data_IF_164337825061
#
_entry.id   IF_164337825061
#
_cell.length_a   1.000
_cell.length_b   1.000
_cell.length_c   1.000
_cell.angle_alpha   90.00
_cell.angle_beta   90.00
_cell.angle_gamma   90.00
#
_symmetry.space_group_name_H-M   'P 1'
#
loop_
_entity.id
_entity.type
_entity.pdbx_description
1 polymer ?
#
# COMPACT_ATOMS: atom_id res chain seq x y z
N UNK A 1 -18.78 4.71 6.58
CA UNK A 1 -18.04 4.10 6.00
C UNK A 1 -16.71 5.70 6.10
N UNK A 2 -15.40 5.42 6.41
CA UNK A 2 -14.38 6.05 6.63
C UNK A 2 -13.20 5.68 5.40
N UNK A 3 -11.89 6.56 4.78
CA UNK A 3 -11.31 5.99 4.03
C UNK A 3 -9.86 6.69 4.75
N UNK A 4 -8.74 6.18 4.72
CA UNK A 4 -7.38 7.21 5.24
C UNK A 4 -6.85 6.64 3.76
N UNK A 5 -5.83 7.60 3.48
CA UNK A 5 -4.81 7.29 2.51
C UNK A 5 -3.54 7.96 3.56
N UNK A 6 -2.58 7.42 3.31
CA UNK A 6 -1.19 6.94 3.84
C UNK A 6 -0.60 7.10 2.23
N UNK A 7 0.77 7.66 2.93
CA UNK A 7 1.94 7.50 1.93
C UNK A 7 3.48 7.86 2.49
N UNK A 8 4.74 7.20 2.05
CA UNK A 8 5.93 7.53 2.41
C UNK A 8 6.52 7.38 1.00
N UNK A 9 7.53 8.71 1.33
CA UNK A 9 8.76 8.28 0.34
C UNK A 9 10.18 7.89 1.05
N UNK A 10 10.53 7.18 -0.22
CA UNK A 10 12.14 6.85 -0.20
C UNK A 10 13.36 8.19 0.46
N UNK A 11 13.93 7.82 1.46
CA UNK A 11 14.66 9.14 1.52
C UNK A 11 14.89 10.55 0.67
N UNK A 12 14.96 9.72 -0.90
CA UNK A 12 15.44 10.44 -1.94
C UNK A 12 14.29 10.92 -2.72
N UNK A 13 13.13 10.68 -2.41
CA UNK A 13 12.19 10.86 -3.32
C UNK A 13 11.67 10.13 -4.18
N UNK A 14 11.95 9.52 -4.46
CA UNK A 14 12.24 8.65 -6.25
C UNK A 14 10.87 8.00 -5.95
N UNK A 15 10.67 7.02 -4.79
CA UNK A 15 9.67 5.91 -4.59
C UNK A 15 9.11 6.16 -3.63
N UNK A 16 7.82 6.02 -3.60
CA UNK A 16 6.46 6.36 -2.93
C UNK A 16 5.66 4.68 -2.92
N UNK A 17 5.55 4.63 -1.65
CA UNK A 17 4.25 3.72 -0.88
C UNK A 17 3.06 4.16 -0.86
N UNK A 18 2.04 4.03 -1.21
CA UNK A 18 0.51 4.62 -0.89
C UNK A 18 -0.31 3.22 -0.48
N UNK A 19 -0.80 4.16 0.81
CA UNK A 19 -1.74 3.05 0.72
C UNK A 19 -3.29 3.65 1.12
N UNK A 20 -4.21 3.16 0.71
CA UNK A 20 -5.79 3.19 0.70
C UNK A 20 -6.31 2.51 2.56
N UNK A 21 -6.53 2.57 3.31
CA UNK A 21 -6.60 1.96 4.84
C UNK A 21 -8.00 2.21 5.02
N UNK A 22 -8.71 1.64 4.65
CA UNK A 22 -10.76 1.81 4.65
C UNK A 22 -10.78 1.36 6.30
N UNK A 23 -11.35 2.25 6.85
CA UNK A 23 -12.05 1.90 8.01
C UNK A 23 -13.69 1.11 8.17
N UNK A 24 -13.54 0.18 8.98
CA UNK A 24 -14.69 -0.90 9.14
C UNK A 24 -15.46 0.14 9.78
N UNK A 25 -16.76 -0.44 9.84
CA UNK A 25 -18.02 -0.40 10.72
C UNK A 25 -17.27 -0.86 12.32
N UNK A 26 -17.42 0.12 13.14
CA UNK A 26 -17.19 -0.26 14.84
C UNK A 26 -15.70 -0.79 14.54
N UNK A 27 -14.72 -0.18 14.09
CA UNK A 27 -13.49 -0.85 13.99
C UNK A 27 -13.28 -2.07 13.56
N UNK A 28 -14.06 -2.71 13.12
CA UNK A 28 -13.88 -3.83 12.17
C UNK A 28 -12.62 -3.72 11.29
N UNK A 29 -11.74 -4.83 11.12
CA UNK A 29 -10.29 -5.01 10.37
C UNK A 29 -10.65 -5.06 8.49
N UNK A 30 -10.53 -4.33 8.19
CA UNK A 30 -10.64 -4.12 6.83
C UNK A 30 -9.63 -4.43 6.08
N UNK A 31 -9.14 -5.06 4.99
CA UNK A 31 -8.39 -5.33 4.17
C UNK A 31 -7.41 -3.99 3.38
N UNK A 32 -6.82 -3.60 3.08
CA UNK A 32 -6.05 -2.29 2.64
C UNK A 32 -5.97 -2.82 0.95
N UNK A 33 -5.40 -1.62 0.38
CA UNK A 33 -4.99 -1.50 -1.20
C UNK A 33 -3.72 -0.86 -0.60
N UNK A 34 -2.78 -0.95 -1.63
CA UNK A 34 -1.50 -0.66 -1.85
C UNK A 34 -1.03 0.00 -3.07
N UNK A 35 -0.31 1.12 -3.61
CA UNK A 35 0.65 1.39 -4.99
C UNK A 35 1.91 1.72 -4.24
N UNK A 36 2.74 1.17 -4.88
CA UNK A 36 4.22 1.36 -4.92
C UNK A 36 4.73 1.94 -6.25
N UNK A 37 5.36 2.90 -6.20
CA UNK A 37 6.14 3.34 -7.53
C UNK A 37 7.20 4.05 -7.25
N UNK A 38 8.09 3.45 -8.30
CA UNK A 38 9.58 3.92 -8.24
C UNK A 38 9.86 4.64 -9.41
N UNK A 39 10.24 6.01 -9.61
CA UNK A 39 10.83 6.82 -10.30
C UNK A 39 11.91 6.51 -11.42
N UNK A 40 12.82 6.28 -10.40
CA UNK A 40 14.16 6.27 -10.98
C UNK A 40 14.78 4.71 -11.65
N UNK A 41 13.99 3.67 -11.36
CA UNK A 41 13.77 2.52 -12.02
C UNK A 41 12.68 2.55 -13.07
N UNK A 42 11.32 3.19 -12.93
CA UNK A 42 10.71 3.27 -13.76
C UNK A 42 9.27 2.11 -13.26
N UNK A 43 9.36 1.89 -12.40
CA UNK A 43 8.90 0.45 -12.21
C UNK A 43 7.10 0.57 -10.45
N UNK A 44 6.47 0.30 -11.12
CA UNK A 44 5.52 0.28 -10.42
C UNK A 44 4.46 -0.68 -10.29
N UNK A 45 3.80 -1.29 -9.28
CA UNK A 45 2.56 -2.50 -8.83
C UNK A 45 1.63 -1.99 -7.75
N UNK A 46 0.65 -2.40 -7.87
CA UNK A 46 -0.57 -2.32 -7.30
C UNK A 46 -0.91 -3.92 -6.23
N UNK A 47 -1.35 -3.45 -5.20
CA UNK A 47 -2.15 -4.71 -4.86
C UNK A 47 -3.14 -4.42 -3.85
N UNK A 48 -4.68 -4.99 -4.03
CA UNK A 48 -5.61 -4.77 -2.91
C UNK A 48 -5.74 -6.25 -2.31
N UNK A 49 -6.22 -5.94 -1.32
CA UNK A 49 -6.77 -6.75 -0.06
C UNK A 49 -5.54 -6.90 0.86
N UNK A 50 -4.68 -6.71 1.63
CA UNK A 50 -3.41 -6.54 2.41
C UNK A 50 -4.25 -6.46 3.22
N UNK A 51 -3.30 -6.48 4.46
CA UNK A 51 -3.50 -6.56 6.42
C UNK A 51 -2.75 -5.31 6.32
N UNK A 52 -1.20 -5.79 5.93
CA UNK A 52 -0.28 -4.51 5.98
C UNK A 52 0.55 -4.59 4.88
N UNK A 53 1.98 -3.41 4.97
CA UNK A 53 2.55 -3.54 4.03
C UNK A 53 3.43 -2.49 4.28
N UNK A 54 4.92 -2.96 3.82
CA UNK A 54 5.86 -2.04 3.73
C UNK A 54 7.01 -1.83 3.22
N UNK A 55 7.78 -1.27 2.64
CA UNK A 55 9.25 -1.03 2.05
C UNK A 55 10.27 -1.84 2.84
N UNK A 56 11.33 -2.21 2.39
CA UNK A 56 12.63 -2.09 3.04
C UNK A 56 13.80 -0.92 3.03
N UNK A 57 14.35 -1.01 4.10
CA UNK A 57 14.83 0.32 4.62
C UNK A 57 15.72 0.67 3.11
N UNK A 58 16.35 -0.01 2.24
CA UNK A 58 16.45 0.10 0.88
C UNK A 58 16.01 0.48 -0.16
N UNK A 59 14.39 0.33 -0.30
CA UNK A 59 13.73 0.23 -1.04
C UNK A 59 13.52 -0.47 -2.13
N UNK A 60 14.36 -1.63 -1.93
CA UNK A 60 14.20 -2.53 -3.29
C UNK A 60 13.51 -3.77 -2.89
N UNK A 61 12.74 -4.18 -1.91
CA UNK A 61 11.55 -5.18 -1.41
C UNK A 61 10.35 -4.10 -0.89
N UNK A 62 8.75 -4.55 -1.11
CA UNK A 62 8.06 -4.44 -0.29
C UNK A 62 7.91 -5.83 0.10
N UNK A 63 7.68 -6.03 1.90
CA UNK A 63 6.83 -6.70 2.11
C UNK A 63 5.44 -6.28 2.05
N UNK A 64 4.86 -7.61 2.09
CA UNK A 64 3.02 -7.58 3.03
C UNK A 64 2.45 -8.67 2.97
N UNK A 65 1.39 -8.30 3.67
CA UNK A 65 0.00 -9.47 4.15
C UNK A 65 -0.88 -9.92 3.62
N UNK A 66 -0.95 -10.38 2.56
CA UNK A 66 -2.16 -11.08 1.80
C UNK A 66 -3.49 -11.03 2.53
N UNK A 67 -4.76 -10.66 1.92
CA UNK A 67 -6.03 -11.18 3.00
C UNK A 67 -6.74 -11.94 2.38
N UNK A 68 -6.88 -12.89 3.23
CA UNK A 68 -8.12 -14.38 2.65
C UNK A 68 -9.50 -14.48 3.59
N UNK A 69 -10.01 -14.12 3.51
CA UNK A 69 -11.52 -14.87 4.14
C UNK A 69 -11.52 -16.35 4.45
N UNK A 70 -11.54 -17.00 5.50
CA UNK A 70 -11.97 -18.42 5.77
C UNK A 70 -12.96 -18.74 6.45
N UNK A 71 -13.37 -17.93 7.22
CA UNK A 71 -15.20 -18.02 7.65
C UNK A 71 -15.89 -16.86 6.90
N UNK A 72 -17.31 -17.06 6.83
CA UNK A 72 -17.77 -15.92 6.32
C UNK A 72 -18.90 -15.67 7.83
N UNK A 73 -19.09 -14.60 7.60
CA UNK A 73 -19.92 -14.09 9.25
C UNK A 73 -21.30 -14.91 9.41
N UNK A 74 -22.09 -16.00 8.75
CA UNK A 74 -23.11 -16.69 8.84
C UNK A 74 -22.42 -17.89 9.16
N UNK A 75 -21.11 -18.16 9.56
CA UNK A 75 -19.95 -19.26 10.36
C UNK A 75 -20.62 -20.91 9.81
N UNK A 76 -21.09 -20.92 9.21
CA UNK A 76 -21.52 -22.47 8.52
C UNK A 76 -20.92 -23.19 6.90
N UNK A 77 -19.94 -22.04 6.62
CA UNK A 77 -19.09 -22.51 5.19
C UNK A 77 -17.45 -23.25 5.73
N UNK A 78 -17.28 -24.20 5.49
CA UNK A 78 -15.96 -25.24 5.23
C UNK A 78 -15.18 -24.89 3.85
N UNK A 79 -15.47 -24.69 3.24
CA UNK A 79 -15.57 -24.60 1.73
C UNK A 79 -14.64 -23.42 1.16
N UNK A 80 -14.69 -21.91 2.07
CA UNK A 80 -13.95 -21.04 2.10
C UNK A 80 -12.48 -21.55 2.93
N UNK A 81 -12.46 -22.21 3.83
CA UNK A 81 -11.13 -22.62 4.43
C UNK A 81 -10.33 -23.97 3.46
N UNK A 82 -10.94 -24.59 2.55
CA UNK A 82 -10.44 -25.46 1.83
C UNK A 82 -10.33 -24.67 0.61
N UNK A 83 -10.66 -23.76 -0.20
CA UNK A 83 -10.40 -23.07 -0.98
C UNK A 83 -9.03 -22.13 -1.01
N UNK A 84 -8.81 -21.28 0.08
CA UNK A 84 -7.98 -21.02 0.89
C UNK A 84 -6.80 -21.70 1.34
N UNK A 85 -7.16 -22.68 1.33
CA UNK A 85 -5.72 -23.84 1.43
C UNK A 85 -5.42 -24.29 0.47
N UNK A 86 -6.29 -24.89 -0.89
CA UNK A 86 -5.58 -24.37 -2.24
C UNK A 86 -4.96 -23.49 -2.76
N UNK A 87 -5.34 -22.33 -2.62
CA UNK A 87 -4.46 -21.13 -3.32
C UNK A 87 -3.23 -21.00 -1.88
N UNK A 88 -3.74 -21.28 -1.26
CA UNK A 88 -2.13 -20.59 -0.13
C UNK A 88 -1.15 -21.75 -0.29
N UNK A 89 -1.17 -22.92 -0.34
CA UNK A 89 -0.92 -24.50 0.09
C UNK A 89 -0.20 -24.13 1.46
N UNK A 90 -1.35 -23.46 2.24
CA UNK A 90 -1.47 -24.00 3.89
C UNK A 90 -2.50 -25.16 3.81
N UNK A 91 -2.03 -25.98 4.82
CA UNK A 91 -3.02 -26.67 5.38
C UNK A 91 -4.37 -26.00 6.07
N UNK A 92 -5.51 -26.52 6.08
CA UNK A 92 -6.53 -26.05 6.52
C UNK A 92 -6.79 -26.02 7.93
N UNK A 93 -5.59 -27.17 8.82
CA UNK A 93 -5.39 -26.98 10.49
C UNK A 93 -4.69 -25.60 10.37
N UNK A 94 -3.75 -25.44 10.56
CA UNK A 94 -2.53 -24.52 10.38
C UNK A 94 -3.51 -22.79 9.70
N UNK A 95 -4.11 -22.96 9.17
CA UNK A 95 -5.07 -21.64 8.39
C UNK A 95 -6.09 -21.53 9.68
N UNK A 96 -6.48 -22.53 10.13
CA UNK A 96 -7.69 -22.93 11.42
C UNK A 96 -7.04 -21.59 12.86
N UNK A 97 -5.35 -22.55 12.79
CA UNK A 97 -4.73 -21.99 14.15
C UNK A 97 -4.06 -20.59 13.83
N UNK A 98 -4.08 -20.27 12.76
CA UNK A 98 -3.51 -18.76 12.48
C UNK A 98 -4.44 -18.04 12.35
N UNK A 99 -6.01 -18.29 12.28
CA UNK A 99 -6.96 -17.33 11.68
C UNK A 99 -7.30 -16.28 12.68
N UNK A 100 -7.84 -15.33 12.42
CA UNK A 100 -8.29 -14.24 13.54
C UNK A 100 -9.62 -13.64 13.57
N UNK A 101 -10.12 -13.05 14.25
CA UNK A 101 -11.50 -12.52 14.02
C UNK A 101 -11.43 -11.30 13.37
N UNK A 102 -12.50 -11.58 11.84
CA UNK A 102 -12.76 -10.44 10.58
C UNK A 102 -13.84 -9.23 11.30
N UNK A 103 -14.44 -9.69 12.25
CA UNK A 103 -15.74 -8.92 12.29
C UNK A 103 -15.45 -8.83 14.18
N UNK A 104 -16.77 -7.68 15.02
CA UNK A 104 -17.17 -8.18 16.32
C UNK A 104 -18.13 -8.42 16.22
N UNK A 105 -19.02 -8.40 15.77
CA UNK A 105 -20.73 -8.96 15.54
C UNK A 105 -21.06 -10.07 14.81
N UNK A 106 -20.07 -10.62 13.97
CA UNK A 106 -20.41 -12.07 13.20
C UNK A 106 -19.01 -12.97 13.93
N UNK A 107 -19.44 -14.41 13.09
CA UNK A 107 -17.97 -15.39 13.18
C UNK A 107 -17.11 -15.37 12.20
N UNK A 108 -17.51 -14.17 11.37
CA UNK A 108 -16.43 -13.95 10.45
C UNK A 108 -14.91 -13.99 10.91
N UNK A 109 -13.71 -14.84 10.07
CA UNK A 109 -12.40 -15.24 10.07
C UNK A 109 -11.37 -14.89 8.97
N UNK A 110 -10.66 -13.95 9.04
CA UNK A 110 -9.68 -14.14 8.08
C UNK A 110 -8.08 -14.87 8.77
N UNK A 111 -7.20 -14.36 7.68
CA UNK A 111 -5.55 -15.29 7.59
C UNK A 111 -5.24 -13.99 6.86
N UNK A 112 -3.58 -13.94 7.16
CA UNK A 112 -2.74 -13.30 6.24
C UNK A 112 -1.73 -14.10 5.96
N UNK A 113 -1.33 -13.99 4.48
CA UNK A 113 -0.36 -14.65 4.09
C UNK A 113 0.61 -13.77 3.62
N UNK A 114 2.48 -14.24 4.11
CA UNK A 114 3.01 -12.87 3.61
C UNK A 114 3.72 -12.90 2.26
N UNK A 115 4.05 -12.20 1.91
CA UNK A 115 4.41 -12.37 0.73
C UNK A 115 5.88 -11.00 0.30
N UNK A 116 6.53 -11.33 -0.54
CA UNK A 116 7.28 -10.31 -1.00
C UNK A 116 7.57 -9.87 -2.23
N UNK A 117 7.45 -8.20 -3.14
CA UNK A 117 8.10 -8.08 -4.06
C UNK A 117 9.11 -7.55 -3.91
N UNK A 118 9.93 -7.78 -5.12
CA UNK A 118 11.40 -7.13 -5.60
C UNK A 118 11.40 -6.17 -6.25
N UNK A 119 12.10 -5.29 -6.36
CA UNK A 119 12.11 -4.10 -6.92
C UNK A 119 13.23 -4.23 -8.31
N UNK A 120 13.38 -4.61 -9.04
CA UNK A 120 14.21 -4.89 -10.06
C UNK A 120 15.09 -3.72 -10.45
N UNK A 121 16.09 -3.57 -10.57
CA UNK A 121 17.26 -2.40 -10.62
C UNK A 121 16.93 -2.13 -12.36
N UNK A 122 16.34 -2.87 -13.27
CA UNK A 122 16.15 -2.71 -14.60
C UNK A 122 14.99 -3.17 -14.86
N UNK A 123 13.25 -2.71 -14.96
CA UNK A 123 12.35 -3.09 -15.14
C UNK A 123 12.15 -3.72 -16.40
N UNK A 124 13.34 -3.25 -17.03
CA UNK A 124 12.91 -3.38 -18.97
C UNK A 124 13.59 -4.84 -19.49
N UNK A 125 14.34 -5.80 -18.20
CA UNK A 125 14.85 -6.53 -18.40
C UNK A 125 14.10 -7.75 -18.44
N UNK A 126 13.78 -8.88 -19.40
CA UNK A 126 13.06 -10.14 -19.59
C UNK A 126 13.07 -10.78 -18.48
N UNK A 127 14.05 -10.82 -17.14
CA UNK A 127 14.26 -11.29 -16.16
C UNK A 127 13.30 -10.57 -15.27
N UNK A 128 13.53 -9.50 -15.61
CA UNK A 128 12.91 -8.75 -13.78
C UNK A 128 11.35 -8.38 -14.21
N UNK A 129 10.47 -9.42 -15.06
CA UNK A 129 9.34 -9.60 -14.90
C UNK A 129 8.80 -11.04 -13.92
N UNK A 130 9.63 -11.68 -13.82
CA UNK A 130 9.84 -12.93 -13.13
C UNK A 130 10.09 -12.49 -12.01
N UNK A 131 11.15 -11.75 -11.54
CA UNK A 131 11.65 -11.35 -10.21
C UNK A 131 10.50 -10.35 -9.52
N UNK A 132 9.99 -9.48 -10.11
CA UNK A 132 8.81 -8.63 -9.50
C UNK A 132 7.84 -9.56 -9.23
N UNK A 133 7.44 -10.14 -9.94
CA UNK A 133 6.40 -11.18 -9.22
C UNK A 133 5.97 -11.24 -8.07
N UNK A 134 4.40 -10.92 -7.15
CA UNK A 134 4.45 -10.97 -5.89
C UNK A 134 4.53 -12.73 -5.59
N UNK A 135 6.06 -12.74 -4.53
CA UNK A 135 6.02 -14.39 -4.37
C UNK A 135 5.31 -14.48 -2.79
N UNK A 136 4.54 -15.16 -2.60
CA UNK A 136 3.48 -15.61 -1.65
C UNK A 136 4.26 -16.61 -0.75
N UNK A 137 4.09 -16.51 0.75
CA UNK A 137 4.99 -17.96 1.41
C UNK A 137 3.85 -18.84 1.96
N UNK A 138 3.96 -19.76 2.47
CA UNK A 138 2.97 -20.74 2.72
C UNK A 138 2.51 -20.60 3.90
N UNK A 139 2.19 -19.47 4.94
CA UNK A 139 2.83 -19.00 6.13
C UNK A 139 1.14 -18.56 6.36
N UNK A 140 0.70 -19.07 7.70
CA UNK A 140 -0.40 -18.23 8.00
C UNK A 140 -0.22 -17.14 9.24
N UNK A 141 0.76 -15.96 8.84
CA UNK A 141 1.46 -15.03 9.56
C UNK A 141 1.00 -14.11 8.47
N UNK A 142 1.93 -12.81 9.29
CA UNK A 142 1.66 -11.45 8.27
C UNK A 142 0.85 -11.05 8.74
N UNK A 143 -0.11 -10.65 9.49
CA UNK A 143 -1.25 -9.59 10.27
C UNK A 143 -0.42 -8.04 10.27
N UNK A 144 0.69 -7.90 10.51
CA UNK A 144 1.60 -6.90 10.56
C UNK A 144 2.95 -7.47 9.75
N UNK A 145 3.72 -6.66 8.99
CA UNK A 145 4.61 -6.67 8.34
C UNK A 145 6.08 -5.72 8.55
N UNK A 146 7.06 -5.99 9.02
CA UNK A 146 8.32 -5.07 9.21
C UNK A 146 9.78 -5.42 8.28
N UNK A 147 10.16 -4.91 8.35
CA UNK A 147 11.75 -5.35 7.74
C UNK A 147 12.39 -5.01 9.25
N UNK A 148 13.94 -5.96 9.51
CA UNK A 148 15.04 -5.48 9.94
C UNK A 148 15.56 -4.26 9.32
N UNK A 149 15.98 -3.75 10.45
CA UNK A 149 16.77 -1.87 9.98
C UNK A 149 17.90 -2.15 8.76
N UNK A 150 18.50 -3.78 8.81
CA UNK A 150 19.79 -3.87 7.87
C UNK A 150 18.96 -4.30 6.37
N UNK A 151 17.28 -4.55 6.34
CA UNK A 151 16.90 -5.19 5.00
C UNK A 151 16.83 -6.71 5.34
N UNK A 152 17.41 -7.65 5.74
CA UNK A 152 17.82 -8.61 5.33
C UNK A 152 16.66 -9.48 5.87
N UNK A 153 15.80 -9.30 6.44
CA UNK A 153 14.77 -10.18 7.05
C UNK A 153 13.86 -9.64 7.30
N UNK A 154 12.25 -10.13 6.48
CA UNK A 154 11.05 -9.76 6.97
C UNK A 154 10.53 -10.25 8.37
N UNK A 155 9.93 -9.45 9.25
CA UNK A 155 9.77 -9.99 10.16
C UNK A 155 7.99 -10.16 10.26
N UNK A 156 7.34 -11.06 10.95
CA UNK A 156 6.27 -11.41 10.42
C UNK A 156 5.44 -11.44 11.48
N UNK A 157 4.61 -10.12 12.02
CA UNK A 157 3.55 -10.14 12.72
C UNK A 157 2.89 -11.06 13.17
N UNK A 158 2.22 -11.59 13.96
CA UNK A 158 1.28 -12.49 15.02
C UNK A 158 0.15 -11.66 15.03
N UNK A 159 -1.28 -12.72 14.23
CA UNK A 159 -2.42 -12.15 14.09
C UNK A 159 -2.99 -11.59 15.38
N UNK A 160 -3.95 -10.05 14.97
CA UNK A 160 -4.53 -9.43 16.37
C UNK A 160 -5.52 -10.77 16.93
N UNK A 161 -5.26 -9.81 18.39
CA UNK A 161 -6.05 -10.87 19.29
C UNK A 161 -7.84 -10.42 19.45
N UNK A 162 -8.41 -9.28 19.03
CA UNK A 162 -9.51 -8.59 18.57
C UNK A 162 -9.59 -8.40 16.99
N UNK A 163 -11.13 -8.43 16.48
CA UNK A 163 -11.96 -7.54 15.16
C UNK A 163 -11.61 -6.73 15.84
N UNK A 164 -10.15 -5.92 15.97
CA UNK A 164 -9.67 -4.28 15.94
C UNK A 164 -8.91 -4.30 15.00
N UNK A 165 -9.41 -3.09 13.63
CA UNK A 165 -8.84 -2.53 13.15
C UNK A 165 -7.05 -2.21 13.61
N UNK A 166 -6.06 -2.33 12.70
CA UNK A 166 -4.51 -1.50 12.83
C UNK A 166 -4.06 -2.12 14.68
N UNK A 167 -4.73 -3.52 15.15
CA UNK A 167 -3.99 -3.77 16.01
C UNK A 167 -2.43 -4.12 15.90
N UNK A 168 -1.64 -3.44 16.89
CA UNK A 168 0.09 -3.75 16.75
C UNK A 168 0.49 -4.91 17.22
N UNK A 169 1.09 -5.79 16.26
CA UNK A 169 2.16 -7.05 16.47
C UNK A 169 3.03 -7.14 18.28
N UNK A 170 2.64 -7.43 18.71
CA UNK A 170 3.80 -7.68 20.38
C UNK A 170 4.74 -8.79 19.98
N UNK A 171 4.37 -9.55 18.87
CA UNK A 171 5.98 -10.79 18.74
C UNK A 171 6.16 -10.72 17.45
N UNK A 172 7.20 -11.15 16.84
CA UNK A 172 7.32 -11.40 15.85
C UNK A 172 8.50 -12.68 15.18
N UNK A 173 7.74 -12.96 14.11
CA UNK A 173 8.89 -14.17 13.35
C UNK A 173 9.43 -14.08 11.87
N UNK A 174 10.74 -14.43 11.85
CA UNK A 174 11.88 -14.12 10.90
C UNK A 174 11.42 -14.95 9.78
N UNK A 175 11.48 -14.35 8.67
CA UNK A 175 11.10 -14.56 7.69
C UNK A 175 12.50 -14.05 6.47
N UNK A 176 12.91 -15.33 5.46
CA UNK A 176 14.40 -14.99 4.54
C UNK A 176 13.42 -14.58 3.45
N UNK A 177 13.61 -13.02 3.06
CA UNK A 177 12.20 -12.84 1.57
C UNK A 177 12.90 -13.49 0.57
N UNK A 178 14.17 -13.61 0.36
CA UNK A 178 14.56 -14.65 -0.79
C UNK A 178 13.77 -16.10 -1.14
N UNK A 179 14.68 -16.82 0.01
CA UNK A 179 13.78 -17.93 0.24
C UNK A 179 12.10 -18.29 0.76
N UNK A 180 11.87 -17.72 1.34
CA UNK A 180 10.90 -17.96 2.21
C UNK A 180 11.00 -18.95 3.66
N UNK A 181 12.25 -19.06 3.84
CA UNK A 181 12.78 -19.60 5.02
C UNK A 181 12.17 -19.05 6.11
N UNK A 182 11.45 -19.94 7.27
CA UNK A 182 11.05 -19.31 8.32
C UNK A 182 12.24 -19.36 9.96
N UNK A 183 12.85 -18.65 10.34
CA UNK A 183 13.78 -18.57 11.45
C UNK A 183 13.30 -18.66 12.99
N UNK A 184 11.92 -19.01 12.80
CA UNK A 184 11.32 -19.23 14.42
C UNK A 184 10.84 -17.79 14.54
N UNK A 185 11.08 -17.00 16.15
CA UNK A 185 10.98 -16.08 16.73
C UNK A 185 11.93 -15.11 16.39
N UNK A 186 11.91 -13.70 15.63
CA UNK A 186 13.03 -12.64 15.59
C UNK A 186 13.78 -12.55 16.59
N UNK A 187 15.16 -12.69 16.49
CA UNK A 187 16.43 -12.37 17.66
C UNK A 187 15.33 -11.35 18.36
N UNK A 188 16.03 -11.07 19.44
CA UNK A 188 15.46 -10.10 20.49
C UNK A 188 16.23 -9.07 20.63
N UNK A 189 17.52 -9.08 19.86
CA UNK A 189 18.58 -7.82 19.49
C UNK A 189 18.10 -7.45 17.94
N UNK A 190 16.65 -8.05 17.27
CA UNK A 190 16.62 -7.37 16.01
C UNK A 190 16.02 -6.08 16.62
N UNK A 191 16.17 -5.48 15.40
CA UNK A 191 15.62 -3.57 15.40
C UNK A 191 14.70 -3.47 14.37
N UNK A 192 13.41 -2.99 14.32
CA UNK A 192 12.66 -3.35 13.03
C UNK A 192 12.79 -1.65 12.41
N UNK A 193 12.57 -1.61 10.90
CA UNK A 193 12.51 -0.68 10.27
C UNK A 193 11.14 0.20 10.59
N UNK A 194 10.97 1.83 11.05
CA UNK A 194 10.04 1.71 10.76
C UNK A 194 9.58 2.86 9.35
N UNK A 195 8.09 2.80 9.32
CA UNK A 195 7.98 3.45 8.00
C UNK A 195 7.34 4.47 8.64
N UNK A 196 7.84 6.32 8.25
CA UNK A 196 7.24 7.11 8.98
C UNK A 196 6.19 7.41 7.79
N UNK A 197 4.95 6.99 7.23
CA UNK A 197 3.95 7.34 6.95
C UNK A 197 2.69 8.44 7.15
N UNK A 198 3.17 9.43 6.43
CA UNK A 198 2.25 11.10 5.94
C UNK A 198 0.70 10.60 5.85
N UNK A 199 -0.03 10.99 7.23
CA UNK A 199 -1.55 11.07 6.91
C UNK A 199 -2.17 11.75 5.66
N UNK A 200 -3.15 11.40 5.31
CA UNK A 200 -3.85 12.16 4.05
C UNK A 200 -4.97 12.62 5.08
N UNK A 201 -5.66 13.33 3.66
CA UNK A 201 -7.16 13.73 4.89
C UNK A 201 -8.38 12.50 4.59
N UNK A 202 -9.06 12.04 6.24
CA UNK A 202 -9.81 11.18 6.04
C UNK A 202 -11.22 11.44 4.99
N UNK A 203 -11.17 10.57 4.13
CA UNK A 203 -12.71 10.84 3.45
C UNK A 203 -13.87 9.91 4.16
N UNK A 204 -14.96 10.50 3.91
CA UNK A 204 -16.24 10.60 4.86
C UNK A 204 -17.31 10.91 4.07
N UNK A 205 -18.29 10.18 3.85
CA UNK A 205 -19.16 10.50 2.91
C UNK A 205 -19.95 12.00 3.58
N UNK A 206 -20.24 11.90 4.61
CA UNK A 206 -20.59 13.06 5.77
C UNK A 206 -20.07 14.22 5.12
N UNK A 207 -18.23 14.39 5.08
CA UNK A 207 -17.58 15.57 4.67
C UNK A 207 -17.34 15.53 3.43
N UNK A 208 -17.81 16.72 2.67
CA UNK A 208 -17.39 17.45 1.22
C UNK A 208 -16.14 17.85 1.25
N UNK A 209 -14.95 17.14 0.37
CA UNK A 209 -13.72 17.44 0.46
C UNK A 209 -13.57 18.89 -0.42
N UNK A 210 -13.32 19.94 -0.67
CA UNK A 210 -12.65 21.40 -1.29
C UNK A 210 -11.68 20.66 -1.99
N UNK A 211 -11.89 20.81 -3.25
CA UNK A 211 -11.17 20.67 -4.68
C UNK A 211 -11.20 21.36 -5.46
N UNK A 212 -11.21 22.96 -4.97
CA UNK A 212 -11.60 23.99 -5.61
C UNK A 212 -9.56 24.36 -5.45
N UNK A 213 -8.62 24.54 -4.81
CA UNK A 213 -8.05 24.49 -4.91
C UNK A 213 -7.12 23.76 -3.98
N UNK A 214 -5.89 23.65 -4.24
CA UNK A 214 -4.45 23.13 -2.70
C UNK A 214 -3.16 24.23 -3.22
N UNK A 215 -2.61 24.16 -2.59
CA UNK A 215 -0.78 24.31 -2.19
C UNK A 215 -0.31 23.80 -3.39
N UNK A 216 0.99 24.51 -4.23
CA UNK A 216 1.32 24.19 -5.26
C UNK A 216 2.36 23.11 -4.97
N UNK A 217 2.96 22.07 -5.26
CA UNK A 217 4.11 20.63 -5.28
C UNK A 217 5.24 21.57 -6.48
N UNK A 218 6.44 21.88 -5.84
CA UNK A 218 7.50 21.89 -6.67
C UNK A 218 7.78 20.70 -6.63
N UNK A 219 8.22 20.12 -8.14
CA UNK A 219 9.49 18.95 -8.83
C UNK A 219 10.48 19.77 -9.04
N UNK A 220 11.50 18.99 -9.53
CA UNK A 220 12.67 18.97 -10.09
C UNK A 220 12.86 17.88 -11.06
N UNK A 221 12.81 17.90 -12.34
CA UNK A 221 13.31 17.21 -13.46
C UNK A 221 14.56 17.41 -14.43
N UNK A 222 16.02 17.05 -13.55
CA UNK A 222 16.67 17.74 -14.22
C UNK A 222 17.37 18.64 -14.01
N UNK A 223 17.07 19.45 -14.80
CA UNK A 223 17.54 21.07 -14.71
C UNK A 223 15.64 21.70 -15.07
N UNK A 224 14.99 21.27 -14.66
CA UNK A 224 13.65 22.23 -15.07
C UNK A 224 12.75 22.16 -13.94
N UNK A 225 12.63 22.83 -13.26
CA UNK A 225 11.42 23.00 -12.32
C UNK A 225 9.88 22.84 -13.05
N UNK A 226 9.22 21.98 -12.09
CA UNK A 226 7.72 22.30 -12.53
C UNK A 226 7.46 22.74 -11.05
N UNK A 227 5.42 22.90 -11.48
CA UNK A 227 5.10 23.28 -10.08
C UNK A 227 3.75 22.39 -10.48
N UNK A 228 3.38 21.54 -9.74
CA UNK A 228 1.96 20.52 -9.70
C UNK A 228 0.88 22.05 -9.28
N UNK A 229 -0.40 21.95 -9.75
CA UNK A 229 -0.71 22.98 -9.62
C UNK A 229 -2.47 22.11 -9.48
N UNK A 230 -3.38 22.17 -8.36
CA UNK A 230 -4.83 22.09 -8.60
C UNK A 230 -5.76 23.26 -8.25
N UNK A 231 -6.85 23.39 -9.75
CA UNK A 231 -7.53 24.72 -9.77
C UNK A 231 -8.69 24.13 -10.12
N UNK A 232 -10.07 24.21 -9.49
CA UNK A 232 -11.26 23.48 -9.86
C UNK A 232 -11.51 22.36 -10.21
N UNK A 233 -10.23 21.17 -9.73
CA UNK A 233 -10.34 19.67 -9.23
C UNK A 233 -10.12 19.43 -10.89
N UNK A 234 -9.07 20.31 -11.39
CA UNK A 234 -8.14 19.86 -12.32
C UNK A 234 -6.45 20.02 -11.81
N UNK A 235 -5.85 19.21 -12.34
CA UNK A 235 -4.11 18.41 -12.14
C UNK A 235 -3.73 19.30 -12.93
N UNK A 236 -2.91 20.20 -13.20
CA UNK A 236 -1.84 20.73 -14.00
C UNK A 236 -0.31 20.67 -13.42
N UNK A 237 0.53 20.56 -14.63
CA UNK A 237 1.95 20.91 -14.39
C UNK A 237 2.22 21.88 -15.11
N UNK A 238 3.14 22.47 -14.75
CA UNK A 238 3.58 23.93 -15.11
C UNK A 238 5.16 24.06 -14.90
N UNK A 239 5.44 24.11 -16.25
CA UNK A 239 7.29 24.71 -16.19
C UNK A 239 7.32 26.30 -15.85
N UNK A 240 8.46 26.01 -14.64
CA UNK A 240 8.23 27.43 -13.51
C UNK A 240 10.21 27.57 -13.58
N UNK A 241 10.67 26.58 -14.66
CA UNK A 241 11.98 26.72 -14.95
C UNK A 241 12.58 28.57 -15.37
N UNK A 242 13.11 29.56 -14.29
CA UNK A 242 13.20 30.59 -14.44
C UNK A 242 13.62 31.37 -15.27
N UNK A 243 14.87 30.61 -16.25
CA UNK A 243 15.76 30.60 -17.12
C UNK A 243 15.31 30.06 -18.87
N UNK A 244 13.72 29.83 -18.75
CA UNK A 244 13.34 29.18 -19.63
C UNK A 244 12.74 30.36 -20.99
N UNK A 245 13.31 30.76 -22.45
CA UNK A 245 12.90 31.32 -22.82
C UNK A 245 11.65 31.50 -23.52
N UNK A 246 11.03 30.17 -23.49
CA UNK A 246 9.71 29.80 -23.57
C UNK A 246 9.00 28.59 -22.93
N UNK A 247 8.50 29.22 -21.60
CA UNK A 247 7.68 28.52 -20.95
C UNK A 247 6.73 27.72 -22.06
N UNK A 248 6.69 26.21 -21.44
CA UNK A 248 5.76 25.38 -22.50
C UNK A 248 4.57 24.96 -21.64
N UNK A 249 3.64 25.04 -22.36
CA UNK A 249 1.91 24.89 -22.16
C UNK A 249 1.68 23.93 -20.69
N UNK A 250 0.86 24.68 -19.82
CA UNK A 250 0.60 23.59 -18.73
C UNK A 250 0.04 22.47 -19.23
N UNK A 251 0.37 21.69 -18.85
CA UNK A 251 0.23 20.22 -18.65
C UNK A 251 -0.81 19.83 -18.33
N UNK A 252 -2.09 18.61 -18.63
CA UNK A 252 -3.30 18.38 -17.83
C UNK A 252 -2.78 16.96 -17.48
N UNK A 253 -2.35 16.63 -15.79
CA UNK A 253 -2.06 15.53 -15.65
C UNK A 253 -3.97 14.49 -15.18
N UNK A 254 -4.71 15.26 -14.82
CA UNK A 254 -5.79 14.54 -14.63
C UNK A 254 -6.90 14.82 -13.57
N UNK A 255 -7.85 14.89 -13.02
CA UNK A 255 -8.83 15.19 -12.20
C UNK A 255 -8.33 15.44 -10.69
N UNK A 256 -9.23 16.12 -10.06
CA UNK A 256 -8.67 16.23 -8.87
C UNK A 256 -8.03 17.35 -8.26
N UNK A 257 -7.47 16.73 -6.88
CA UNK A 257 -6.44 17.86 -5.87
C UNK A 257 -5.18 17.15 -5.87
N UNK A 258 -3.69 17.04 -5.90
CA UNK A 258 -2.62 16.70 -5.62
C UNK A 258 -2.50 17.08 -4.12
N UNK A 259 -2.24 16.25 -3.50
CA UNK A 259 -1.52 15.71 -2.35
C UNK A 259 -0.31 15.76 -1.73
N UNK A 260 0.39 15.25 -2.99
CA UNK A 260 2.52 14.71 -2.73
C UNK A 260 2.73 14.27 -4.06
N UNK A 261 3.62 14.36 -4.35
CA UNK A 261 4.73 13.66 -5.66
C UNK A 261 6.15 13.20 -5.16
N UNK A 262 6.17 12.23 -6.39
CA UNK A 262 7.57 12.33 -6.00
C UNK A 262 8.67 13.11 -6.70
N UNK A 263 10.20 12.80 -6.58
CA UNK A 263 10.61 14.43 -6.41
C UNK A 263 10.97 14.71 -8.11
N UNK A 264 10.63 14.02 -9.22
CA UNK A 264 10.71 14.21 -10.21
C UNK A 264 9.32 14.23 -11.21
N UNK A 265 8.25 14.18 -10.03
CA UNK A 265 6.46 14.10 -10.41
C UNK A 265 6.19 12.96 -11.41
N UNK A 266 6.79 11.87 -11.58
CA UNK A 266 6.68 10.85 -12.14
C UNK A 266 5.56 9.96 -11.27
N UNK A 267 5.27 10.17 -10.39
CA UNK A 267 3.79 10.12 -9.60
C UNK A 267 3.11 11.08 -8.82
N UNK A 268 2.05 11.36 -8.97
CA UNK A 268 0.97 12.30 -8.24
C UNK A 268 0.37 11.59 -7.57
N UNK A 269 0.44 11.66 -6.25
CA UNK A 269 -1.08 11.20 -5.26
C UNK A 269 -2.00 12.21 -4.87
N UNK A 270 -2.90 11.68 -5.62
CA UNK A 270 -4.17 12.81 -5.23
C UNK A 270 -5.70 12.21 -4.80
N UNK A 271 -6.24 13.17 -4.59
CA UNK A 271 -8.02 12.68 -4.60
C UNK A 271 -8.56 12.84 -5.97
N UNK A 272 -9.36 12.28 -6.67
CA UNK A 272 -10.39 12.34 -7.58
C UNK A 272 -11.98 11.78 -7.05
N UNK A 273 -12.73 12.77 -8.27
CA UNK A 273 -13.97 12.09 -8.08
C UNK A 273 -14.12 10.48 -8.94
N UNK A 274 -14.66 9.59 -8.04
CA UNK A 274 -15.17 8.26 -8.74
C UNK A 274 -15.92 8.14 -9.98
N UNK A 275 -15.35 7.28 -10.62
CA UNK A 275 -15.79 7.55 -12.10
C UNK A 275 -17.21 7.06 -12.08
N UNK A 276 -17.40 6.07 -11.09
CA UNK A 276 -19.14 5.52 -10.49
C UNK A 276 -19.46 5.60 -9.60
N UNK A 277 -19.50 6.59 -8.93
CA UNK A 277 -20.21 6.79 -7.12
C UNK A 277 -21.58 5.90 -7.02
N UNK A 278 -21.68 4.78 -6.47
CA UNK A 278 -22.44 4.46 -5.34
C UNK A 278 -23.45 5.57 -4.38
N UNK A 279 -24.91 5.52 -4.75
CA UNK A 279 -25.13 6.65 -3.86
C UNK A 279 -24.88 6.25 -2.33
N UNK A 280 -24.28 5.23 -1.63
CA UNK A 280 -24.31 4.83 -0.67
C UNK A 280 -22.92 5.07 -0.52
N UNK A 281 -22.30 5.15 -0.77
CA UNK A 281 -20.63 5.59 -1.20
C UNK A 281 -19.82 6.69 -0.92
N UNK A 282 -18.58 6.77 -0.55
CA UNK A 282 -17.58 7.67 -1.12
C UNK A 282 -17.01 8.29 -2.34
N UNK A 283 -17.53 9.36 -2.82
CA UNK A 283 -17.34 9.98 -4.09
C UNK A 283 -16.39 10.28 -4.35
N UNK A 284 -15.43 10.44 -3.73
CA UNK A 284 -14.14 10.68 -3.89
C UNK A 284 -12.68 9.28 -3.71
N UNK A 285 -11.87 9.09 -4.36
CA UNK A 285 -10.54 7.86 -4.01
C UNK A 285 -9.19 8.70 -4.10
N UNK A 286 -8.74 7.96 -3.80
CA UNK A 286 -7.03 7.46 -3.51
C UNK A 286 -6.65 7.32 -5.09
N UNK A 287 -6.62 8.50 -5.93
CA UNK A 287 -5.53 7.81 -7.03
C UNK A 287 -3.88 8.05 -6.85
N UNK A 288 -3.28 7.41 -7.71
CA UNK A 288 -2.07 7.78 -8.06
C UNK A 288 -1.84 8.01 -9.39
N UNK A 289 -1.74 9.46 -10.46
CA UNK A 289 -1.29 9.68 -11.65
C UNK A 289 -0.11 9.15 -11.86
N UNK A 290 0.04 8.61 -13.08
CA UNK A 290 1.56 8.12 -13.63
C UNK A 290 1.58 8.93 -14.62
N UNK A 291 2.46 9.90 -14.60
CA UNK A 291 3.39 11.07 -15.51
C UNK A 291 4.18 10.20 -17.05
N UNK A 292 3.76 10.60 -18.23
CA UNK A 292 5.20 10.16 -19.03
C UNK A 292 5.42 11.04 -19.31
N UNK A 293 6.60 11.16 -19.56
CA UNK A 293 7.94 12.55 -20.29
C UNK A 293 7.76 12.14 -21.00
#
# INVERSE_FOLDING_TARGET
MAERVLWAFSPDRKSVLVVADPGGVENEPVPNGFFFGDEARGFQTQMDSVWDVAPSPDWKWIGFGRAYTVVAGGGTGTDLLTDVSRRTSIDTATLRAGSFPASGMSLARAVAQPGVIHIPDNPRVQAAADSSAPRLFPVARGWRVRWTTDGSTLALGNSPARAVDNEPSQTWSALDPATGAQHGTLPSSAKLADVKFTGGPTLDRSLPIDMNQSPAIQIQRGNQTFSIQSERGVITLVETTPAAANKAAPRVVGAGIALAATVGGRYIIALAPRAKPDPNEIAIEAVVYTVTW
#
